data_IF_990818725187
#
_entry.id   IF_990818725187
#
_cell.length_a   1.000
_cell.length_b   1.000
_cell.length_c   1.000
_cell.angle_alpha   90.00
_cell.angle_beta   90.00
_cell.angle_gamma   90.00
#
_symmetry.space_group_name_H-M   'P 1'
#
loop_
_entity.id
_entity.type
_entity.pdbx_description
1 polymer ?
#
# COMPACT_ATOMS: atom_id res chain seq x y z
N UNK A 1 -27.86 -11.75 3.35
CA UNK A 1 -27.15 -12.20 2.55
C UNK A 1 -27.17 -12.18 0.91
N UNK A 2 -28.93 -13.06 0.72
CA UNK A 2 -28.92 -12.97 -0.68
C UNK A 2 -29.97 -12.18 -1.32
N UNK A 3 -30.37 -10.90 -0.68
CA UNK A 3 -30.76 -9.85 -0.72
C UNK A 3 -29.52 -9.13 -2.05
N UNK A 4 -28.50 -9.01 -0.52
CA UNK A 4 -27.16 -8.01 -1.30
C UNK A 4 -26.72 -8.90 -2.48
N UNK A 5 -26.61 -10.04 -2.38
CA UNK A 5 -26.12 -10.42 -3.84
C UNK A 5 -27.42 -10.34 -5.04
N UNK A 6 -28.64 -10.50 -4.58
CA UNK A 6 -29.34 -10.01 -5.89
C UNK A 6 -29.46 -8.83 -5.97
N UNK A 7 -28.91 -7.71 -5.23
CA UNK A 7 -28.44 -6.21 -5.85
C UNK A 7 -27.39 -6.38 -6.57
N UNK A 8 -26.18 -7.02 -6.01
CA UNK A 8 -24.80 -7.34 -6.90
C UNK A 8 -25.57 -7.49 -8.26
N UNK A 9 -26.00 -8.86 -8.12
CA UNK A 9 -26.34 -9.39 -9.63
C UNK A 9 -27.11 -8.31 -10.66
N UNK A 10 -28.15 -7.77 -10.15
CA UNK A 10 -28.87 -6.86 -10.85
C UNK A 10 -28.32 -5.68 -11.27
N UNK A 11 -27.81 -5.24 -10.18
CA UNK A 11 -25.97 -3.79 -11.10
C UNK A 11 -25.48 -4.43 -12.20
N UNK A 12 -24.55 -5.84 -11.94
CA UNK A 12 -24.24 -6.31 -13.29
C UNK A 12 -24.82 -6.79 -14.74
N UNK A 13 -26.25 -7.32 -14.38
CA UNK A 13 -27.25 -7.22 -15.43
C UNK A 13 -27.74 -5.92 -16.11
N UNK A 14 -28.18 -4.61 -15.27
CA UNK A 14 -28.52 -3.91 -15.88
C UNK A 14 -27.89 -2.58 -16.54
N UNK A 15 -26.31 -2.86 -16.34
CA UNK A 15 -25.57 -2.14 -16.40
C UNK A 15 -24.87 -2.94 -17.84
N UNK A 16 -25.20 -4.01 -18.57
CA UNK A 16 -24.76 -5.13 -18.95
C UNK A 16 -23.12 -5.38 -19.41
N UNK A 17 -22.78 -5.69 -17.53
CA UNK A 17 -20.70 -5.73 -17.69
C UNK A 17 -21.34 -7.17 -17.49
N UNK A 18 -19.79 -7.57 -17.93
CA UNK A 18 -18.58 -8.99 -18.09
C UNK A 18 -18.88 -9.08 -16.76
N UNK A 19 -18.73 -8.85 -15.38
CA UNK A 19 -18.84 -8.90 -14.57
C UNK A 19 -18.58 -7.72 -13.34
N UNK A 20 -18.38 -7.85 -12.47
CA UNK A 20 -18.31 -6.94 -10.92
C UNK A 20 -16.83 -7.19 -9.96
N UNK A 21 -16.26 -6.32 -9.63
CA UNK A 21 -15.55 -6.22 -8.55
C UNK A 21 -16.15 -5.67 -7.34
N UNK A 22 -15.95 -5.86 -6.00
CA UNK A 22 -17.07 -5.63 -4.74
C UNK A 22 -15.75 -4.86 -3.71
N UNK A 23 -15.61 -3.66 -3.32
CA UNK A 23 -15.15 -3.05 -3.07
C UNK A 23 -15.58 -2.22 -1.35
N UNK A 24 -14.91 -2.77 -0.19
CA UNK A 24 -15.58 -2.10 0.55
C UNK A 24 -14.42 -1.41 1.20
N UNK A 25 -15.29 0.29 1.29
CA UNK A 25 -15.03 1.21 1.44
C UNK A 25 -15.80 1.83 2.77
N UNK A 26 -16.07 1.20 3.28
CA UNK A 26 -17.51 1.57 4.28
C UNK A 26 -16.54 2.22 5.61
N UNK A 27 -17.48 2.85 6.39
CA UNK A 27 -17.17 3.05 8.04
C UNK A 27 -16.50 1.67 8.55
N UNK A 28 -15.07 1.89 9.35
CA UNK A 28 -14.66 0.93 10.31
C UNK A 28 -15.44 0.42 10.77
N UNK A 29 -15.77 -1.02 11.05
CA UNK A 29 -16.44 -1.52 12.33
C UNK A 29 -15.31 -2.21 13.16
N UNK A 30 -16.06 -2.42 14.40
CA UNK A 30 -15.49 -2.97 15.32
C UNK A 30 -15.14 -4.15 14.98
N UNK A 31 -14.37 -4.94 16.34
CA UNK A 31 -13.89 -6.41 16.23
C UNK A 31 -15.31 -7.07 16.51
N UNK A 32 -15.25 -8.04 15.08
CA UNK A 32 -16.36 -8.61 15.68
C UNK A 32 -16.98 -9.73 16.87
N UNK A 33 -17.97 -9.49 17.64
CA UNK A 33 -18.50 -10.33 19.12
C UNK A 33 -19.66 -11.47 18.66
N UNK A 34 -18.93 -12.34 18.83
CA UNK A 34 -20.01 -13.67 18.47
C UNK A 34 -19.87 -14.63 17.15
N UNK A 35 -20.90 -14.94 16.66
CA UNK A 35 -21.12 -15.70 15.85
C UNK A 35 -22.02 -14.90 14.63
N UNK A 36 -22.42 -14.24 14.79
CA UNK A 36 -22.99 -13.22 14.21
C UNK A 36 -22.42 -12.65 12.72
N UNK A 37 -22.37 -12.27 11.74
CA UNK A 37 -21.75 -11.75 10.85
C UNK A 37 -22.30 -10.16 10.71
N UNK A 38 -21.18 -9.24 10.92
CA UNK A 38 -21.03 -7.47 10.95
C UNK A 38 -21.29 -7.63 9.31
N UNK A 39 -21.92 -6.26 9.00
CA UNK A 39 -21.87 -6.23 7.31
C UNK A 39 -21.00 -6.01 6.54
N UNK A 40 -19.42 -6.09 7.33
CA UNK A 40 -18.81 -5.94 5.78
C UNK A 40 -19.14 -7.56 5.51
N UNK A 41 -18.74 -8.49 6.52
CA UNK A 41 -18.65 -9.80 6.33
C UNK A 41 -19.82 -10.20 5.23
N UNK A 42 -21.41 -9.36 5.59
CA UNK A 42 -22.60 -9.89 4.93
C UNK A 42 -22.38 -9.94 3.53
N UNK A 43 -21.78 -8.21 2.89
CA UNK A 43 -21.55 -7.68 1.81
C UNK A 43 -20.38 -8.83 1.01
N UNK A 44 -19.45 -9.13 2.08
CA UNK A 44 -18.11 -10.00 1.57
C UNK A 44 -18.60 -11.42 0.82
N UNK A 45 -19.45 -12.08 1.72
CA UNK A 45 -20.10 -13.17 1.45
C UNK A 45 -21.19 -12.78 0.08
N UNK A 46 -21.80 -12.17 0.30
CA UNK A 46 -22.80 -11.61 -1.12
C UNK A 46 -22.06 -11.16 -2.25
N UNK A 47 -20.65 -10.73 -2.47
CA UNK A 47 -20.37 -10.93 -3.64
C UNK A 47 -19.38 -11.93 -4.01
N UNK A 48 -19.09 -13.24 -3.11
CA UNK A 48 -19.10 -14.12 -3.55
C UNK A 48 -20.39 -14.89 -3.87
N UNK A 49 -20.97 -14.90 -3.17
CA UNK A 49 -22.41 -15.58 -3.91
C UNK A 49 -23.04 -14.86 -5.19
N UNK A 50 -22.42 -13.85 -5.79
CA UNK A 50 -22.82 -13.07 -7.13
C UNK A 50 -21.85 -13.12 -8.11
N UNK A 51 -20.84 -14.48 -7.74
CA UNK A 51 -19.73 -14.49 -8.45
C UNK A 51 -19.16 -13.40 -8.83
N UNK A 52 -18.58 -12.69 -7.74
CA UNK A 52 -17.94 -11.31 -7.48
C UNK A 52 -16.67 -11.08 -6.74
N UNK A 53 -15.49 -10.66 -7.38
CA UNK A 53 -14.00 -10.82 -7.12
C UNK A 53 -14.53 -9.45 -6.08
N UNK A 54 -13.39 -9.79 -4.63
CA UNK A 54 -13.68 -8.68 -3.47
C UNK A 54 -12.74 -8.50 -2.66
N UNK A 55 -12.04 -7.09 -2.89
CA UNK A 55 -11.72 -6.01 -1.94
C UNK A 55 -11.82 -5.68 -1.15
N UNK A 56 -11.10 -6.05 0.44
CA UNK A 56 -11.16 -5.20 1.34
C UNK A 56 -10.69 -3.65 2.14
N UNK A 57 -10.94 -2.58 1.77
CA UNK A 57 -10.08 -1.49 2.26
C UNK A 57 -10.10 -0.68 3.33
N UNK A 58 -11.04 -1.49 4.38
CA UNK A 58 -11.15 -1.02 5.84
C UNK A 58 -10.25 -1.94 7.29
N UNK A 59 -10.34 -1.82 7.74
CA UNK A 59 -9.84 -2.97 9.14
C UNK A 59 -11.06 -3.75 9.47
N UNK A 60 -12.05 -3.99 9.07
CA UNK A 60 -13.27 -4.17 8.94
C UNK A 60 -13.14 -6.16 8.76
N UNK A 61 -14.07 -6.71 9.55
CA UNK A 61 -14.04 -8.05 9.41
C UNK A 61 -13.97 -8.62 7.99
N UNK A 62 -14.63 -8.22 6.91
CA UNK A 62 -15.13 -8.74 5.53
C UNK A 62 -14.79 -9.90 5.23
N UNK A 63 -13.57 -10.58 4.29
CA UNK A 63 -14.03 -12.47 4.32
C UNK A 63 -12.78 -12.88 5.58
N UNK A 64 -12.19 -12.11 6.22
CA UNK A 64 -11.40 -12.95 7.35
C UNK A 64 -12.94 -13.19 8.76
N UNK A 65 -13.59 -12.75 8.51
CA UNK A 65 -14.50 -13.63 9.49
C UNK A 65 -14.55 -15.13 9.87
N UNK A 66 -14.70 -15.78 10.51
CA UNK A 66 -13.81 -17.14 10.02
C UNK A 66 -14.63 -18.35 9.47
N UNK A 67 -16.50 -17.78 10.19
CA UNK A 67 -17.53 -18.22 9.62
C UNK A 67 -17.69 -18.07 8.32
N UNK A 68 -16.43 -17.21 7.12
CA UNK A 68 -16.82 -17.09 5.94
C UNK A 68 -15.43 -18.28 5.04
N UNK A 69 -14.31 -18.42 6.07
CA UNK A 69 -13.35 -19.09 5.86
C UNK A 69 -13.26 -20.03 4.82
N UNK A 70 -14.34 -21.14 4.85
CA UNK A 70 -14.72 -22.34 4.34
C UNK A 70 -15.01 -21.37 2.50
N UNK A 71 -15.77 -20.47 2.64
CA UNK A 71 -16.73 -19.89 1.40
C UNK A 71 -16.13 -19.43 0.44
N UNK A 72 -14.65 -18.39 1.46
CA UNK A 72 -13.70 -17.82 0.39
C UNK A 72 -12.68 -18.83 -0.43
N UNK A 73 -12.81 -19.82 0.41
CA UNK A 73 -11.56 -21.05 -0.14
C UNK A 73 -12.46 -21.64 -1.27
N UNK A 74 -13.58 -22.04 -1.22
CA UNK A 74 -14.47 -22.93 -2.01
C UNK A 74 -14.92 -21.89 -3.58
N UNK A 75 -15.33 -20.60 -2.95
CA UNK A 75 -15.63 -19.69 -3.96
C UNK A 75 -14.61 -19.75 -5.30
N UNK A 76 -13.30 -19.72 -5.21
CA UNK A 76 -12.35 -19.87 -6.17
C UNK A 76 -12.44 -18.40 -6.97
N UNK A 77 -12.77 -17.53 -5.76
CA UNK A 77 -12.69 -15.75 -6.67
C UNK A 77 -11.09 -14.78 -6.32
N UNK A 78 -10.97 -14.96 -7.08
CA UNK A 78 -9.50 -13.50 -6.63
C UNK A 78 -9.54 -12.42 -5.38
N UNK A 79 -9.36 -12.49 -4.14
CA UNK A 79 -9.57 -11.26 -3.44
C UNK A 79 -8.64 -10.83 -2.42
N UNK A 80 -8.46 -9.78 -2.36
CA UNK A 80 -7.51 -8.96 -1.74
C UNK A 80 -8.03 -8.00 -0.79
N UNK A 81 -6.94 -7.43 0.49
CA UNK A 81 -7.26 -6.72 1.72
C UNK A 81 -6.09 -7.07 2.82
N UNK A 82 -6.11 -6.25 3.97
CA UNK A 82 -7.35 -5.71 4.27
C UNK A 82 -6.59 -3.91 4.90
N UNK A 83 -7.14 -2.96 4.86
CA UNK A 83 -6.92 -1.86 5.71
C UNK A 83 -6.16 -1.05 4.76
N UNK A 84 -6.58 0.14 4.18
CA UNK A 84 -5.98 0.92 2.70
C UNK A 84 -4.28 1.24 3.07
N UNK A 85 -3.19 1.48 3.01
CA UNK A 85 -2.17 2.28 3.52
C UNK A 85 -1.68 3.36 2.37
N UNK A 86 -2.22 4.57 3.06
CA UNK A 86 -2.26 6.05 2.40
C UNK A 86 -1.20 6.95 2.69
N UNK A 87 -0.69 7.06 3.88
CA UNK A 87 -0.42 8.13 4.66
C UNK A 87 0.96 7.75 5.85
N UNK A 88 0.74 7.92 6.99
CA UNK A 88 1.31 7.60 8.28
C UNK A 88 1.45 6.16 8.02
N UNK A 89 1.06 5.01 7.77
CA UNK A 89 1.56 3.51 7.60
C UNK A 89 2.51 3.26 6.28
N UNK A 90 1.90 4.22 5.43
CA UNK A 90 3.26 4.04 4.07
C UNK A 90 4.55 4.62 4.83
N UNK A 91 4.74 5.36 5.38
CA UNK A 91 5.98 5.81 5.59
C UNK A 91 6.88 5.11 6.17
N UNK A 92 6.18 4.16 7.55
CA UNK A 92 6.60 3.62 7.90
C UNK A 92 6.98 1.91 7.88
N UNK A 93 6.21 1.84 6.55
CA UNK A 93 6.48 0.76 5.84
C UNK A 93 7.67 0.86 4.77
N UNK A 94 8.34 1.91 5.04
CA UNK A 94 9.47 2.49 3.94
C UNK A 94 10.72 3.16 5.64
N UNK A 95 10.65 3.53 5.78
CA UNK A 95 11.67 3.50 7.37
C UNK A 95 11.98 2.31 8.17
N UNK A 96 10.88 1.46 8.60
CA UNK A 96 11.09 0.35 9.17
C UNK A 96 12.37 -0.15 8.79
N UNK A 97 11.82 -1.10 7.30
CA UNK A 97 13.17 -1.90 6.91
C UNK A 97 14.17 -0.63 6.45
N UNK A 98 14.26 0.31 6.52
CA UNK A 98 15.63 1.50 6.70
C UNK A 98 16.54 1.37 7.76
N UNK A 99 16.12 1.36 9.00
CA UNK A 99 16.88 1.62 10.05
C UNK A 99 16.95 0.08 10.50
N UNK A 100 16.10 -1.58 10.17
CA UNK A 100 17.16 -2.42 10.29
C UNK A 100 17.70 -2.95 9.29
N UNK A 101 17.79 -2.18 8.34
CA UNK A 101 18.73 -2.54 6.98
C UNK A 101 19.91 -2.33 7.13
N UNK A 102 19.95 -0.74 7.95
CA UNK A 102 21.44 -0.04 8.89
C UNK A 102 21.67 -0.44 9.63
N UNK A 103 21.20 -1.42 10.29
CA UNK A 103 21.44 -1.81 12.18
C UNK A 103 21.49 -0.97 13.11
N UNK A 104 20.66 -0.23 12.30
CA UNK A 104 19.84 1.13 13.56
C UNK A 104 18.77 0.64 14.59
N UNK A 105 19.23 0.34 15.93
CA UNK A 105 18.59 -0.36 16.50
C UNK A 105 17.46 0.97 17.22
N UNK A 106 16.34 0.79 16.72
CA UNK A 106 14.78 1.69 17.08
C UNK A 106 14.67 1.33 18.54
N UNK A 107 14.27 2.37 18.92
CA UNK A 107 14.28 1.99 20.64
C UNK A 107 12.97 2.42 21.48
N UNK A 108 12.38 4.05 20.09
CA UNK A 108 11.11 4.06 20.68
C UNK A 108 10.43 4.43 18.66
N UNK A 109 9.24 4.35 19.14
CA UNK A 109 8.73 4.87 17.96
C UNK A 109 7.32 5.44 18.42
N UNK A 110 7.26 6.55 18.88
CA UNK A 110 5.64 6.96 18.69
C UNK A 110 5.02 8.22 17.43
N UNK A 111 3.76 7.77 17.67
CA UNK A 111 3.30 9.23 16.98
C UNK A 111 1.88 9.76 16.97
N UNK A 112 1.30 10.12 16.82
CA UNK A 112 0.05 10.89 16.80
C UNK A 112 -0.97 11.01 15.18
N UNK A 113 -1.98 11.27 15.39
CA UNK A 113 -2.54 11.23 13.94
C UNK A 113 -3.77 11.61 14.28
N UNK A 114 -4.37 13.12 13.62
CA UNK A 114 -5.50 14.18 13.73
C UNK A 114 -6.15 13.97 12.70
N UNK A 115 -7.25 13.80 12.82
CA UNK A 115 -7.97 13.90 11.62
C UNK A 115 -9.82 13.86 12.03
N UNK A 116 -10.39 14.67 10.87
CA UNK A 116 -11.59 14.48 11.03
C UNK A 116 -13.02 14.16 9.77
N UNK A 117 -13.84 14.81 9.62
CA UNK A 117 -15.03 13.95 8.68
C UNK A 117 -15.43 12.69 9.44
N UNK A 118 -15.61 12.14 8.11
CA UNK A 118 -16.82 10.27 8.35
C UNK A 118 -15.55 9.21 9.19
N UNK A 119 -14.56 9.71 9.11
CA UNK A 119 -13.51 8.26 9.65
C UNK A 119 -12.91 8.63 10.80
N UNK A 120 -12.53 10.37 11.05
CA UNK A 120 -12.20 10.95 12.56
C UNK A 120 -13.64 10.37 13.36
N UNK A 121 -14.98 10.69 12.77
CA UNK A 121 -16.11 10.59 13.45
C UNK A 121 -16.61 9.23 14.03
N UNK A 122 -16.01 7.76 13.58
CA UNK A 122 -16.14 7.11 13.26
C UNK A 122 -15.41 6.62 14.78
N UNK A 123 -14.04 7.50 15.09
CA UNK A 123 -13.70 6.88 16.42
C UNK A 123 -13.85 7.15 17.64
N UNK A 124 -14.88 7.38 17.37
CA UNK A 124 -16.04 8.06 18.76
C UNK A 124 -16.52 6.92 19.47
N UNK A 125 -16.80 5.50 18.38
CA UNK A 125 -16.73 3.93 19.00
C UNK A 125 -14.89 4.13 19.64
N UNK A 126 -14.71 3.48 21.32
CA UNK A 126 -13.64 2.98 21.24
C UNK A 126 -13.06 1.76 20.82
N UNK A 127 -14.21 0.54 19.98
CA UNK A 127 -13.84 -0.52 20.10
C UNK A 127 -13.26 -0.38 18.25
N UNK A 128 -14.12 0.83 17.08
CA UNK A 128 -13.70 1.37 15.91
C UNK A 128 -12.23 1.72 16.06
N UNK A 129 -11.78 2.38 16.77
CA UNK A 129 -10.62 3.23 17.29
C UNK A 129 -9.54 2.01 17.52
N UNK A 130 -9.55 1.23 18.80
CA UNK A 130 -8.51 0.05 19.15
C UNK A 130 -8.67 -0.88 17.71
N UNK A 131 -9.44 -1.27 16.94
CA UNK A 131 -9.20 -1.92 15.69
C UNK A 131 -7.91 -0.74 14.61
N UNK A 132 -8.42 0.26 14.57
CA UNK A 132 -7.96 1.08 13.58
C UNK A 132 -5.90 1.32 14.01
N UNK A 133 -6.13 1.54 15.58
CA UNK A 133 -4.89 1.43 16.22
C UNK A 133 -3.86 0.08 16.28
N UNK A 134 -4.30 -1.25 16.63
CA UNK A 134 -3.86 -2.44 16.43
C UNK A 134 -2.85 -2.57 14.88
N UNK A 135 -3.85 -2.27 14.00
CA UNK A 135 -3.37 -2.28 12.27
C UNK A 135 -1.96 -1.35 12.53
N UNK A 136 -1.81 -0.66 13.10
CA UNK A 136 -0.31 0.70 12.53
C UNK A 136 0.51 0.09 13.74
N UNK A 137 0.41 -0.56 14.87
CA UNK A 137 1.38 -1.19 15.54
C UNK A 137 2.08 -2.21 14.41
N UNK A 138 1.00 -3.36 14.47
CA UNK A 138 1.41 -4.47 13.78
C UNK A 138 2.42 -4.21 12.80
N UNK A 139 2.76 -3.14 12.10
CA UNK A 139 3.60 -3.22 10.91
C UNK A 139 4.99 -2.46 11.46
N UNK A 140 5.43 -2.15 12.19
CA UNK A 140 6.36 -2.03 13.20
C UNK A 140 6.60 -2.80 13.66
N UNK A 141 6.34 -4.04 14.36
CA UNK A 141 6.54 -5.55 14.89
C UNK A 141 7.01 -6.07 14.07
N UNK A 142 6.36 -6.48 12.82
CA UNK A 142 6.39 -7.41 11.30
C UNK A 142 7.98 -7.22 10.57
N UNK A 143 8.44 -5.60 10.66
CA UNK A 143 9.03 -4.74 10.34
C UNK A 143 10.55 -5.45 11.06
N UNK A 144 10.05 -4.82 12.12
CA UNK A 144 11.44 -4.74 13.17
C UNK A 144 11.89 -5.77 14.02
N UNK A 145 11.17 -7.00 13.99
CA UNK A 145 11.11 -8.40 14.58
C UNK A 145 10.76 -7.88 16.70
N UNK A 146 10.38 -6.79 17.05
CA UNK A 146 9.91 -6.61 17.85
C UNK A 146 9.19 -5.34 18.12
N UNK A 147 8.25 -5.43 19.24
CA UNK A 147 7.24 -3.92 19.20
C UNK A 147 8.72 -2.60 19.48
N UNK A 148 8.92 -1.34 19.22
CA UNK A 148 9.99 -0.64 19.84
C UNK A 148 8.77 -0.06 21.14
N UNK A 149 9.53 1.07 22.13
CA UNK A 149 8.75 1.76 22.82
C UNK A 149 7.83 2.38 22.06
N UNK A 150 7.25 3.19 22.82
CA UNK A 150 5.68 4.59 23.01
C UNK A 150 4.52 3.70 21.86
N UNK A 151 3.48 5.13 22.17
CA UNK A 151 1.89 4.51 21.62
C UNK A 151 1.86 5.30 20.03
N UNK A 152 0.87 5.05 19.62
CA UNK A 152 0.35 5.79 18.35
C UNK A 152 -0.72 6.19 18.84
N UNK A 153 -1.26 7.74 18.87
CA UNK A 153 -3.12 7.69 18.76
C UNK A 153 -3.64 7.95 17.79
N UNK A 154 -4.90 8.46 17.92
CA UNK A 154 -5.34 9.16 16.84
C UNK A 154 -7.17 9.93 17.50
N UNK A 155 -6.71 10.75 17.22
CA UNK A 155 -7.22 12.27 17.63
C UNK A 155 -8.83 12.47 16.70
N UNK A 156 -10.03 12.46 17.12
CA UNK A 156 -10.97 13.46 16.00
C UNK A 156 -10.51 14.45 16.01
N UNK A 157 -10.81 15.47 14.98
CA UNK A 157 -10.60 16.80 15.07
C UNK A 157 -11.18 17.48 13.86
N UNK A 158 -12.62 17.76 14.18
CA UNK A 158 -13.79 17.46 13.25
C UNK A 158 -13.21 19.08 12.09
N UNK A 159 -12.59 19.81 12.85
CA UNK A 159 -12.28 21.41 12.09
C UNK A 159 -11.35 20.82 11.04
N UNK A 160 -10.32 19.57 10.69
CA UNK A 160 -9.56 19.29 9.73
C UNK A 160 -10.41 18.39 8.66
N UNK A 161 -11.77 18.19 8.83
CA UNK A 161 -12.23 17.40 7.99
C UNK A 161 -12.21 16.03 7.46
N UNK A 162 -10.98 16.30 5.82
CA UNK A 162 -11.04 15.01 4.99
C UNK A 162 -9.14 15.33 5.19
N UNK A 163 -9.02 16.39 5.59
CA UNK A 163 -7.45 16.62 5.73
C UNK A 163 -6.72 15.74 7.38
N UNK A 164 -5.82 15.02 7.01
CA UNK A 164 -5.28 14.46 7.95
C UNK A 164 -4.07 14.85 8.05
N UNK A 165 -3.66 14.90 9.57
CA UNK A 165 -2.24 14.92 9.95
C UNK A 165 -1.50 14.10 10.74
N UNK A 166 -0.51 13.31 10.18
CA UNK A 166 0.38 12.55 11.16
C UNK A 166 1.68 12.76 11.62
N UNK A 167 1.98 13.00 12.54
CA UNK A 167 3.79 13.05 13.48
C UNK A 167 3.65 11.59 13.65
N UNK A 168 5.22 11.23 13.62
CA UNK A 168 5.92 10.50 13.98
C UNK A 168 7.36 10.54 14.79
N UNK A 169 7.63 10.37 15.83
CA UNK A 169 8.75 10.60 16.57
C UNK A 169 9.94 9.43 17.01
N UNK A 170 10.93 8.75 16.59
CA UNK A 170 11.37 7.60 15.97
C UNK A 170 13.07 7.75 16.98
N UNK A 171 13.05 7.32 17.92
CA UNK A 171 14.37 7.18 18.79
C UNK A 171 15.26 5.91 18.05
N UNK A 172 16.50 6.16 18.19
CA UNK A 172 17.09 5.14 17.33
C UNK A 172 18.45 4.90 17.24
N UNK A 173 19.15 4.33 18.01
CA UNK A 173 21.23 4.06 18.29
C UNK A 173 21.45 3.90 16.88
N UNK A 174 22.50 4.53 17.11
CA UNK A 174 23.67 4.41 15.38
C UNK A 174 24.95 3.78 16.23
N UNK A 175 26.02 4.28 15.46
CA UNK A 175 27.14 3.51 15.61
C UNK A 175 28.02 4.21 17.04
N UNK A 176 28.46 3.09 17.65
CA UNK A 176 28.99 3.23 19.04
C UNK A 176 27.97 3.64 20.07
N UNK A 177 26.44 3.79 19.89
CA UNK A 177 25.25 3.98 20.86
C UNK A 177 25.34 5.71 20.80
N UNK A 178 25.41 6.28 19.52
CA UNK A 178 25.15 7.56 19.50
C UNK A 178 23.52 7.65 19.30
N UNK A 179 22.90 7.93 19.71
CA UNK A 179 21.29 8.25 20.29
C UNK A 179 21.09 9.69 18.90
N UNK A 180 20.17 9.12 17.86
CA UNK A 180 19.39 10.10 17.27
C UNK A 180 18.35 10.17 17.42
N UNK A 181 17.17 10.73 16.69
CA UNK A 181 15.90 11.10 16.41
C UNK A 181 15.70 11.40 15.08
N UNK A 182 14.39 10.60 14.31
CA UNK A 182 14.14 11.73 13.02
C UNK A 182 12.58 11.66 13.68
N UNK A 183 12.30 12.82 13.16
CA UNK A 183 10.69 13.73 12.76
C UNK A 183 10.12 13.30 11.71
N UNK A 184 8.96 12.82 11.76
CA UNK A 184 7.98 13.13 10.07
C UNK A 184 6.88 13.79 10.31
N UNK A 185 6.20 14.83 9.38
CA UNK A 185 5.19 15.25 9.35
C UNK A 185 4.48 14.98 8.22
N UNK A 186 3.22 13.88 8.37
CA UNK A 186 2.97 14.00 7.05
C UNK A 186 1.34 14.94 7.19
N UNK A 187 1.17 15.43 6.14
CA UNK A 187 -0.25 16.34 5.96
C UNK A 187 -0.30 16.24 4.11
N UNK A 188 -1.47 15.36 4.27
CA UNK A 188 -2.89 15.13 3.22
C UNK A 188 -4.15 15.02 3.50
N UNK A 189 -4.73 14.77 1.73
CA UNK A 189 -6.23 14.68 1.91
C UNK A 189 -6.09 12.80 2.17
N UNK A 190 -6.78 12.34 3.32
CA UNK A 190 -7.20 11.15 3.20
C UNK A 190 -7.60 10.86 2.17
N UNK A 191 -9.00 10.93 1.64
CA UNK A 191 -9.72 10.70 0.48
C UNK A 191 -8.34 10.73 -1.23
N UNK A 192 -8.01 11.63 -1.52
CA UNK A 192 -7.15 12.09 -2.51
C UNK A 192 -6.10 10.97 -2.79
N UNK A 193 -5.56 10.30 -1.25
CA UNK A 193 -4.61 9.19 -1.30
C UNK A 193 -5.43 8.03 -1.67
N UNK A 194 -6.60 7.62 -1.09
CA UNK A 194 -7.31 6.71 -1.12
C UNK A 194 -7.98 6.17 -2.57
N UNK A 195 -8.66 6.97 -3.24
CA UNK A 195 -9.36 7.03 -3.92
C UNK A 195 -8.18 6.17 -5.53
N UNK A 196 -7.19 6.62 -5.45
CA UNK A 196 -6.55 6.11 -6.87
C UNK A 196 -6.65 4.76 -6.41
N UNK A 197 -6.30 4.71 -5.11
CA UNK A 197 -5.69 3.45 -4.92
C UNK A 197 -7.02 1.71 -5.02
N UNK A 198 -8.34 2.63 -4.67
CA UNK A 198 -9.31 1.71 -4.53
C UNK A 198 -9.54 1.42 -6.66
N UNK A 199 -9.37 2.38 -7.23
CA UNK A 199 -9.31 2.22 -8.44
C UNK A 199 -8.25 0.98 -9.46
N UNK A 200 -6.91 1.31 -8.55
CA UNK A 200 -6.19 0.01 -9.01
C UNK A 200 -6.36 -1.31 -8.76
N UNK A 201 -6.79 -1.56 -7.30
CA UNK A 201 -7.47 -2.33 -7.04
C UNK A 201 -8.54 -2.69 -7.29
N UNK A 202 -9.87 -2.41 -7.81
CA UNK A 202 -10.34 -2.57 -8.82
C UNK A 202 -10.55 -3.00 -10.02
N UNK A 203 -9.03 -3.10 -10.75
CA UNK A 203 -8.70 -3.08 -12.00
C UNK A 203 -7.77 -4.40 -12.36
N UNK A 204 -6.99 -4.19 -11.20
CA UNK A 204 -5.68 -5.47 -10.85
C UNK A 204 -6.48 -6.50 -10.32
N UNK A 205 -7.65 -6.27 -9.42
CA UNK A 205 -8.63 -7.88 -9.10
C UNK A 205 -9.46 -8.02 -10.05
N UNK A 206 -10.24 -7.34 -11.03
CA UNK A 206 -10.99 -7.90 -11.95
C UNK A 206 -9.87 -8.69 -13.18
N UNK A 207 -8.96 -8.17 -13.47
CA UNK A 207 -8.17 -8.27 -14.01
C UNK A 207 -7.77 -9.96 -13.58
N UNK A 208 -6.81 -10.06 -12.39
CA UNK A 208 -6.25 -11.45 -12.35
C UNK A 208 -7.64 -12.69 -12.23
N UNK A 209 -8.77 -12.31 -12.03
CA UNK A 209 -10.51 -13.01 -12.45
C UNK A 209 -9.92 -13.14 -13.70
N UNK A 210 -10.35 -12.62 -15.02
CA UNK A 210 -9.70 -13.07 -16.35
C UNK A 210 -8.68 -13.64 -16.68
N UNK A 211 -7.49 -13.98 -15.47
CA UNK A 211 -6.81 -14.21 -15.71
C UNK A 211 -7.32 -15.68 -15.32
N UNK A 212 -7.65 -16.15 -14.80
CA UNK A 212 -8.17 -17.33 -14.05
C UNK A 212 -7.51 -17.13 -12.57
N UNK A 213 -6.92 -15.93 -12.04
CA UNK A 213 -6.46 -16.14 -10.61
C UNK A 213 -7.30 -16.35 -9.96
N UNK A 214 -6.87 -17.02 -8.57
CA UNK A 214 -7.93 -16.95 -7.56
C UNK A 214 -7.26 -17.25 -5.95
N UNK A 215 -8.22 -16.94 -5.58
CA UNK A 215 -7.97 -17.11 -3.78
C UNK A 215 -7.42 -15.88 -3.46
N UNK A 216 -6.08 -15.39 -2.27
CA UNK A 216 -5.77 -14.51 -1.82
C UNK A 216 -4.67 -13.66 -2.43
N UNK A 217 -5.10 -12.80 -3.41
CA UNK A 217 -3.98 -11.78 -3.95
C UNK A 217 -2.87 -11.27 -3.57
N UNK A 218 -1.66 -12.34 -2.68
CA UNK A 218 -0.75 -11.55 -1.76
C UNK A 218 0.16 -10.37 -2.46
N UNK A 219 0.20 -10.23 -3.68
CA UNK A 219 1.13 -9.50 -4.30
C UNK A 219 0.49 -8.06 -4.26
N UNK A 220 -1.13 -7.73 -3.81
CA UNK A 220 -1.23 -6.72 -3.50
C UNK A 220 -1.11 -6.10 -2.23
N UNK A 221 -0.38 -6.95 -1.26
CA UNK A 221 0.33 -6.20 0.13
C UNK A 221 1.14 -4.48 -0.17
N UNK A 222 1.19 -4.40 -1.35
CA UNK A 222 1.71 -2.84 -1.53
C UNK A 222 0.77 -1.83 -1.19
N UNK A 223 -0.84 -2.32 -1.46
CA UNK A 223 -2.15 -1.10 -1.05
C UNK A 223 -2.25 -1.50 0.64
N UNK A 224 -1.86 -1.65 1.00
CA UNK A 224 -2.79 -2.61 2.73
C UNK A 224 -1.62 -2.51 3.59
N UNK A 225 -2.06 -2.07 4.97
CA UNK A 225 -1.94 -2.37 6.43
C UNK A 225 -1.63 -3.97 6.75
N UNK A 226 -2.79 -4.86 6.87
CA UNK A 226 -2.85 -6.14 7.11
C UNK A 226 -3.00 -6.84 5.76
N UNK A 227 -2.41 -7.31 4.48
CA UNK A 227 -2.70 -7.74 3.35
C UNK A 227 -2.87 -9.45 4.21
N UNK A 228 -3.73 -9.87 2.95
CA UNK A 228 -4.13 -11.58 2.89
C UNK A 228 -2.58 -12.20 2.54
N UNK A 229 -2.85 -13.04 3.35
CA UNK A 229 -1.59 -14.17 2.97
C UNK A 229 -0.59 -14.09 3.56
N UNK A 230 0.73 -14.58 3.09
CA UNK A 230 2.27 -14.25 3.67
C UNK A 230 2.56 -13.70 2.82
N UNK A 231 3.22 -12.42 3.09
CA UNK A 231 4.04 -11.60 2.36
C UNK A 231 4.91 -10.59 2.95
N UNK A 232 5.71 -9.68 2.45
CA UNK A 232 7.24 -8.96 2.69
C UNK A 232 6.08 -7.92 3.39
N UNK A 233 6.81 -7.34 4.68
CA UNK A 233 6.32 -6.23 5.08
C UNK A 233 7.26 -4.62 4.66
N UNK A 234 7.96 -4.71 3.99
CA UNK A 234 8.59 -3.44 3.44
C UNK A 234 8.06 -3.36 2.39
N UNK A 235 7.91 -1.93 1.72
CA UNK A 235 7.15 -1.25 0.83
C UNK A 235 7.92 -1.52 -0.66
N UNK A 236 8.93 -1.47 -0.72
CA UNK A 236 9.80 -2.26 -1.63
C UNK A 236 10.01 -3.68 -2.12
N UNK A 237 9.48 -4.61 -0.99
CA UNK A 237 9.30 -6.01 -1.66
C UNK A 237 8.14 -6.12 -2.27
N UNK A 238 7.15 -5.39 -1.23
CA UNK A 238 5.67 -5.60 -1.72
C UNK A 238 5.60 -4.58 -3.21
N UNK A 239 5.94 -3.99 -3.44
CA UNK A 239 6.61 -3.15 -4.89
C UNK A 239 6.55 -4.38 -6.15
N UNK A 240 7.98 -5.16 -5.13
CA UNK A 240 8.14 -5.81 -6.27
C UNK A 240 7.29 -7.35 -6.83
N UNK A 241 6.26 -7.34 -5.45
CA UNK A 241 5.57 -8.43 -5.79
C UNK A 241 4.47 -8.17 -6.99
N UNK A 242 4.16 -6.58 -6.42
CA UNK A 242 3.47 -5.88 -7.24
C UNK A 242 3.85 -6.32 -8.93
N UNK A 243 5.00 -6.13 -9.34
CA UNK A 243 5.50 -6.09 -10.62
C UNK A 243 5.25 -7.20 -10.63
N UNK A 244 5.61 -8.58 -10.17
CA UNK A 244 5.30 -9.92 -10.61
C UNK A 244 4.14 -10.20 -10.92
N UNK A 245 3.30 -9.87 -10.29
CA UNK A 245 1.70 -9.78 -10.57
C UNK A 245 1.19 -8.72 -11.66
N UNK A 246 1.93 -8.09 -11.86
CA UNK A 246 1.57 -7.12 -13.30
C UNK A 246 2.24 -7.80 -14.67
N UNK A 247 3.14 -8.76 -14.13
CA UNK A 247 3.73 -9.11 -15.48
C UNK A 247 2.91 -10.11 -15.56
N UNK A 248 2.38 -11.36 -14.50
CA UNK A 248 1.19 -12.16 -15.30
C UNK A 248 0.07 -11.65 -15.61
N UNK A 249 -0.34 -10.42 -15.17
CA UNK A 249 -1.46 -10.02 -15.78
C UNK A 249 -1.56 -9.14 -17.37
N UNK A 250 -0.22 -9.07 -17.63
CA UNK A 250 -0.35 -8.99 -19.14
C UNK A 250 -0.98 -9.43 -20.08
N UNK A 251 -1.00 -9.19 -21.18
CA UNK A 251 -1.87 -9.97 -22.35
C UNK A 251 -0.65 -10.50 -22.81
N UNK A 252 -0.70 -11.92 -23.08
CA UNK A 252 0.04 -12.64 -24.27
C UNK A 252 0.22 -11.96 -25.55
N UNK A 253 0.91 -10.68 -25.64
CA UNK A 253 1.19 -10.80 -26.98
C UNK A 253 1.74 -11.31 -28.25
N UNK A 254 0.48 -11.81 -28.75
CA UNK A 254 0.82 -12.66 -29.51
C UNK A 254 1.97 -13.30 -29.89
N UNK A 255 2.28 -14.75 -29.81
CA UNK A 255 3.40 -15.27 -30.25
C UNK A 255 2.51 -16.53 -31.49
N UNK A 256 2.18 -15.28 -32.22
CA UNK A 256 1.38 -15.69 -33.43
C UNK A 256 1.56 -14.74 -34.58
N UNK A 257 2.52 -14.77 -35.23
CA UNK A 257 2.61 -14.38 -36.83
C UNK A 257 2.73 -15.84 -37.90
N UNK A 258 1.99 -16.65 -38.65
CA UNK A 258 2.12 -17.62 -39.43
C UNK A 258 2.87 -17.15 -40.41
N UNK A 259 3.54 -17.47 -40.76
CA UNK A 259 4.43 -17.69 -42.32
C UNK A 259 4.74 -16.47 -43.53
N UNK A 260 5.28 -16.03 -44.07
CA UNK A 260 5.58 -15.61 -44.93
C UNK A 260 6.99 -15.41 -45.59
N UNK A 261 7.53 -16.78 -46.16
CA UNK A 261 8.64 -17.55 -46.61
C UNK A 261 8.86 -16.50 -47.53
N UNK A 262 10.56 -17.41 -47.56
CA UNK A 262 11.39 -17.38 -49.05
C UNK A 262 12.56 -16.46 -49.28
N UNK A 263 14.17 -17.30 -49.13
CA UNK A 263 14.88 -17.00 -49.25
C UNK A 263 16.36 -16.88 -48.72
N UNK A 264 17.07 -17.60 -49.10
CA UNK A 264 18.86 -17.63 -48.55
C UNK A 264 19.01 -17.05 -49.51
N UNK A 265 20.83 -16.45 -49.53
CA UNK A 265 21.69 -16.60 -49.66
C UNK A 265 23.02 -16.00 -49.20
N UNK A 266 24.54 -16.55 -48.90
CA UNK A 266 25.16 -16.18 -48.66
C UNK A 266 26.40 -14.96 -47.87
N UNK A 267 27.17 -16.01 -47.26
CA UNK A 267 28.88 -15.30 -47.58
C UNK A 267 29.14 -13.87 -47.41
N UNK A 268 29.81 -13.20 -46.66
CA UNK A 268 30.95 -13.43 -46.42
C UNK A 268 32.10 -12.39 -45.44
N UNK A 269 33.45 -12.88 -44.77
CA UNK A 269 33.82 -11.85 -43.95
C UNK A 269 33.73 -10.41 -43.59
N UNK A 270 34.77 -10.06 -42.32
CA UNK A 270 35.95 -10.49 -42.06
C UNK A 270 36.57 -9.17 -40.89
N UNK A 271 37.03 -9.96 -40.02
CA UNK A 271 38.29 -9.26 -39.32
C UNK A 271 38.57 -7.49 -39.41
N UNK A 272 38.62 -7.37 -37.81
CA UNK A 272 39.63 -5.84 -37.93
C UNK A 272 39.53 -4.70 -36.56
N UNK A 273 40.06 -4.96 -35.64
CA UNK A 273 40.58 -3.40 -35.63
C UNK A 273 40.60 -2.47 -34.81
N UNK A 274 41.36 -2.68 -33.34
CA UNK A 274 41.78 -1.45 -32.06
C UNK A 274 41.33 -0.05 -32.90
N UNK A 275 40.95 0.44 -31.17
CA UNK A 275 41.35 1.79 -31.93
C UNK A 275 41.16 3.04 -30.52
N UNK A 276 41.37 2.29 -29.41
CA UNK A 276 41.87 3.08 -28.26
C UNK A 276 42.58 4.51 -28.76
N UNK A 277 41.80 5.55 -28.42
CA UNK A 277 42.25 6.93 -28.50
C UNK A 277 42.01 7.93 -27.66
N UNK A 278 42.51 7.62 -26.34
CA UNK A 278 43.09 8.94 -25.40
C UNK A 278 43.48 10.13 -26.05
N UNK A 279 42.68 11.45 -25.45
CA UNK A 279 42.64 12.48 -25.63
C UNK A 279 42.82 13.50 -24.05
N UNK A 280 43.70 13.64 -23.69
CA UNK A 280 43.72 14.63 -22.22
C UNK A 280 43.83 15.93 -22.82
N UNK A 281 43.30 16.89 -21.83
CA UNK A 281 43.12 17.92 -21.31
C UNK A 281 43.55 18.75 -22.24
N UNK A 282 43.04 20.48 -21.60
CA UNK A 282 43.38 20.73 -20.68
C UNK A 282 42.64 21.66 -19.69
N UNK A 283 42.48 21.75 -18.66
CA UNK A 283 42.24 22.91 -17.49
C UNK A 283 41.69 24.23 -18.17
N UNK A 284 40.72 24.59 -16.88
CA UNK A 284 40.25 26.14 -16.38
C UNK A 284 39.52 26.52 -15.24
N UNK A 285 39.74 26.11 -13.65
CA UNK A 285 39.34 26.72 -13.08
C UNK A 285 39.77 28.07 -12.87
N UNK A 286 39.04 29.03 -12.30
CA UNK A 286 39.43 30.00 -11.06
C UNK A 286 38.48 29.70 -10.04
N UNK A 287 39.72 29.75 -8.99
CA UNK A 287 38.81 30.48 -7.61
C UNK A 287 37.98 31.43 -7.00
N UNK A 288 37.31 31.53 -5.79
CA UNK A 288 36.71 32.79 -5.47
C UNK A 288 37.30 33.83 -4.40
N UNK A 289 37.13 34.94 -4.48
CA UNK A 289 37.16 35.99 -3.84
C UNK A 289 36.57 37.71 -4.07
N UNK A 290 36.61 38.43 -3.42
CA UNK A 290 35.98 38.49 -1.88
C UNK A 290 35.58 39.76 -1.63
N UNK A 291 34.98 40.14 -0.10
CA UNK A 291 34.91 41.32 0.12
C UNK A 291 33.68 42.17 0.71
N UNK A 292 33.00 41.58 1.95
CA UNK A 292 33.00 42.35 3.04
C UNK A 292 32.66 43.99 3.23
N UNK A 293 31.70 43.74 4.45
CA UNK A 293 31.27 44.92 5.23
C UNK A 293 30.00 45.46 5.41
N UNK A 294 29.07 45.00 6.68
CA UNK A 294 29.00 45.61 8.31
C UNK A 294 28.38 46.67 7.81
N UNK A 295 26.62 46.79 8.26
CA UNK A 295 26.68 48.10 9.09
C UNK A 295 24.98 46.91 9.38
N UNK A 296 24.59 47.12 10.92
CA UNK A 296 24.50 48.14 12.05
C UNK A 296 23.09 48.53 12.76
N UNK A 297 22.89 48.23 14.38
CA UNK A 297 22.34 48.47 15.22
C UNK A 297 20.62 48.25 14.68
N UNK A 298 19.94 47.69 15.72
CA UNK A 298 19.10 47.70 16.85
C UNK A 298 17.52 48.37 16.21
N UNK A 299 16.96 47.63 16.66
CA UNK A 299 15.62 48.63 18.06
C UNK A 299 14.70 47.35 18.15
N UNK A 300 14.25 47.49 19.38
CA UNK A 300 13.20 47.05 20.30
C UNK A 300 11.93 47.91 20.15
N UNK A 301 10.74 47.39 19.65
CA UNK A 301 9.46 47.18 20.62
C UNK A 301 8.79 46.47 20.52
#
# INVERSE_FOLDING_TARGET
MEVFAADIRDFVRRNDLAGAVVVNVASTEPAPVGGALPASSLYAAAALRADCPYVNFTPSAGLHHPALAEAAETAGLPHAGRDGKTGQTLLRSVLGPMFRQRALTVRAWSGTNLLGGGDGAALADPAAAAAKNGGKERVLTDTLGAAPEGEVHIDDVPSLGDWKTAWDHVAFDGFLGSRMILQTVWQGCDSALAAPLVLDLARLTLRARQKGITGPLRELGFYFKDPVGDGPAALAEQYADLLTLAARLRDDTGAEGPDGGGGGDGSDGGDGGDGVRDRRGPHGRPDPQGGRDQHGSEVRR
#
